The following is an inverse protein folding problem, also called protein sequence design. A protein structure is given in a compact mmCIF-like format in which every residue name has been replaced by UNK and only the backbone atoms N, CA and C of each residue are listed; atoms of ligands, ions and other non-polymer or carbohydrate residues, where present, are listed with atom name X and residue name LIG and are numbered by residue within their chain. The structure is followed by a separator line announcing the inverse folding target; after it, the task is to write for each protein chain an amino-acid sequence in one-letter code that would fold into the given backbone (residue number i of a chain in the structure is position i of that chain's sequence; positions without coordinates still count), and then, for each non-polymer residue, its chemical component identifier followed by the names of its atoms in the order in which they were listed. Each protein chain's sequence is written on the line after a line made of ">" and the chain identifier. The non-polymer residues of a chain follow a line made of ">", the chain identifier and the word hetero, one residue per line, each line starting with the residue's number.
data_IF_983728191158
#
_entry.id   IF_983728191158
#
_cell.length_a   1.000
_cell.length_b   1.000
_cell.length_c   1.000
_cell.angle_alpha   90.00
_cell.angle_beta   90.00
_cell.angle_gamma   90.00
#
_symmetry.space_group_name_H-M   'P 1'
#
loop_
_entity.id
_entity.type
_entity.pdbx_description
1 polymer ?
#
# COMPACT_ATOMS: atom_id res chain seq x y z
N UNK A 1 -25.62 82.93 10.75
CA UNK A 1 -25.22 83.90 11.87
C UNK A 1 -25.53 82.66 13.00
N UNK A 2 -24.24 82.64 13.77
CA UNK A 2 -24.19 81.93 14.82
C UNK A 2 -24.78 80.24 14.97
N UNK A 3 -23.59 79.46 15.18
CA UNK A 3 -22.81 78.88 16.13
C UNK A 3 -23.28 78.85 17.40
N UNK A 4 -22.95 77.79 17.68
CA UNK A 4 -22.19 77.08 19.08
C UNK A 4 -22.85 75.62 19.08
N UNK A 5 -22.39 74.70 20.32
CA UNK A 5 -21.60 74.72 20.58
C UNK A 5 -21.88 73.48 21.68
N UNK A 6 -21.52 72.22 21.91
CA UNK A 6 -20.89 71.57 23.17
C UNK A 6 -21.49 71.45 24.45
N UNK A 7 -22.14 69.92 24.28
CA UNK A 7 -21.66 69.64 26.33
C UNK A 7 -23.51 69.88 26.99
N UNK A 8 -23.71 68.93 27.16
CA UNK A 8 -23.80 68.02 29.00
C UNK A 8 -25.34 66.89 28.77
N UNK A 9 -24.42 65.76 29.15
CA UNK A 9 -23.83 65.44 30.31
C UNK A 9 -25.34 65.06 31.43
N UNK A 10 -25.61 63.68 31.69
CA UNK A 10 -26.24 63.04 32.76
C UNK A 10 -27.40 62.04 32.54
N UNK A 11 -27.14 60.43 33.03
CA UNK A 11 -27.91 60.19 33.84
C UNK A 11 -29.26 59.68 33.73
N UNK A 12 -29.42 58.19 33.09
CA UNK A 12 -30.71 57.39 34.44
C UNK A 12 -29.88 55.90 34.03
N UNK A 13 -29.61 55.26 34.55
CA UNK A 13 -29.16 53.59 34.81
C UNK A 13 -31.06 52.36 34.59
N UNK A 14 -31.03 51.85 33.58
CA UNK A 14 -31.93 51.05 33.97
C UNK A 14 -30.52 49.58 33.12
N UNK A 15 -30.19 48.64 33.97
CA UNK A 15 -29.86 47.62 33.52
C UNK A 15 -30.50 46.35 32.77
N UNK A 16 -29.65 46.01 31.43
CA UNK A 16 -30.18 44.45 30.87
C UNK A 16 -29.01 43.86 30.29
N UNK A 17 -28.89 42.56 30.54
CA UNK A 17 -28.19 41.64 30.78
C UNK A 17 -27.14 41.33 29.92
N UNK A 18 -27.20 41.77 28.78
CA UNK A 18 -26.09 41.22 27.74
C UNK A 18 -25.22 40.57 27.33
N UNK A 19 -25.68 38.92 27.32
CA UNK A 19 -24.82 37.63 27.24
C UNK A 19 -23.80 37.73 26.13
N UNK A 20 -22.65 37.89 26.79
CA UNK A 20 -21.36 38.18 26.52
C UNK A 20 -20.72 36.79 25.17
N UNK A 21 -21.55 37.91 23.85
CA UNK A 21 -20.64 37.05 22.62
C UNK A 21 -19.17 37.30 22.56
N UNK A 22 -18.43 36.29 23.45
CA UNK A 22 -17.07 36.18 23.11
C UNK A 22 -16.70 36.10 21.62
N UNK A 23 -16.12 37.36 21.19
CA UNK A 23 -15.40 37.88 19.73
C UNK A 23 -14.20 37.01 20.11
N UNK A 24 -14.22 36.26 18.98
CA UNK A 24 -12.78 35.39 18.88
C UNK A 24 -12.51 35.93 18.20
N UNK A 25 -10.91 36.33 18.81
CA UNK A 25 -9.90 37.49 18.01
C UNK A 25 -9.59 36.79 16.70
N UNK A 26 -9.83 37.58 15.80
CA UNK A 26 -9.61 37.61 14.32
C UNK A 26 -8.25 37.82 14.22
N UNK A 27 -7.48 36.61 14.15
CA UNK A 27 -6.54 36.25 13.77
C UNK A 27 -6.34 37.28 12.61
N UNK A 28 -5.49 38.02 12.66
CA UNK A 28 -5.25 38.16 10.99
C UNK A 28 -4.74 37.43 9.99
N UNK A 29 -5.50 36.77 8.70
CA UNK A 29 -5.03 36.22 7.84
C UNK A 29 -3.86 36.23 7.45
N UNK A 30 -2.83 35.45 7.97
CA UNK A 30 -1.57 34.98 7.42
C UNK A 30 -2.02 34.73 5.61
N UNK A 31 -1.27 35.83 5.04
CA UNK A 31 -1.52 35.68 3.64
C UNK A 31 -1.62 34.02 3.58
N UNK A 32 -2.91 33.70 2.50
CA UNK A 32 -3.40 32.13 1.90
C UNK A 32 -1.84 31.55 1.40
N UNK A 33 -0.77 30.93 2.18
CA UNK A 33 0.18 29.82 1.34
C UNK A 33 -0.53 28.94 0.36
N UNK A 34 0.63 28.83 -0.51
CA UNK A 34 0.20 28.01 -1.54
C UNK A 34 1.31 26.81 -1.37
N UNK A 35 0.91 25.50 -1.22
CA UNK A 35 1.51 23.92 -1.04
C UNK A 35 1.53 23.61 -2.37
N UNK A 36 2.54 23.31 -2.93
CA UNK A 36 3.13 22.59 -3.84
C UNK A 36 2.78 20.78 -3.10
N UNK A 37 2.42 20.10 -4.31
CA UNK A 37 1.67 18.45 -4.05
C UNK A 37 1.85 17.98 -5.07
N UNK A 38 2.59 16.65 -5.03
CA UNK A 38 2.91 15.99 -6.45
C UNK A 38 1.56 14.03 -5.50
N UNK A 39 0.61 13.86 -6.34
CA UNK A 39 0.19 13.05 -6.20
C UNK A 39 -0.15 11.97 -6.64
N UNK A 40 -0.06 11.01 -6.54
CA UNK A 40 0.03 9.83 -7.07
C UNK A 40 -1.48 9.89 -7.92
N UNK A 41 -1.50 9.59 -9.68
CA UNK A 41 -2.71 9.34 -10.12
C UNK A 41 -3.46 8.13 -9.85
N UNK A 42 -4.69 7.81 -9.58
CA UNK A 42 -5.60 7.21 -8.88
C UNK A 42 -5.74 5.95 -10.21
N UNK A 43 -6.03 4.62 -9.90
CA UNK A 43 -6.10 3.44 -10.77
C UNK A 43 -7.12 3.84 -11.49
N UNK A 44 -8.55 3.98 -10.56
CA UNK A 44 -9.55 4.46 -10.83
C UNK A 44 -9.67 5.96 -10.87
N UNK A 45 -10.44 6.04 -11.54
CA UNK A 45 -11.20 7.79 -12.09
C UNK A 45 -11.59 7.90 -10.65
N UNK A 46 -12.04 7.55 -9.46
CA UNK A 46 -13.15 7.50 -8.72
C UNK A 46 -11.70 8.41 -7.81
N UNK A 47 -10.48 7.40 -7.43
CA UNK A 47 -9.70 7.86 -6.31
C UNK A 47 -9.49 9.79 -6.83
N UNK A 48 -9.32 9.79 -8.05
CA UNK A 48 -8.72 11.33 -8.51
C UNK A 48 -9.95 12.40 -8.35
N UNK A 49 -10.96 12.40 -8.34
CA UNK A 49 -12.10 12.67 -7.80
C UNK A 49 -12.29 13.06 -6.64
N UNK A 50 -11.92 11.66 -5.74
CA UNK A 50 -11.93 11.71 -3.96
C UNK A 50 -11.21 12.87 -3.42
N UNK A 51 -9.18 12.43 -4.28
CA UNK A 51 -8.48 13.61 -4.13
C UNK A 51 -8.74 14.72 -4.41
N UNK A 52 -9.39 15.65 -5.17
CA UNK A 52 -9.86 17.11 -6.10
C UNK A 52 -10.92 17.44 -4.60
N UNK A 53 -11.75 16.51 -4.52
CA UNK A 53 -12.91 17.06 -3.41
C UNK A 53 -12.21 17.38 -2.29
N UNK A 54 -11.17 16.24 -1.28
CA UNK A 54 -11.05 16.25 -0.08
C UNK A 54 -9.90 17.57 -0.14
N UNK A 55 -8.98 18.12 -1.22
CA UNK A 55 -8.17 19.40 -1.83
C UNK A 55 -9.46 20.71 -1.49
N UNK A 56 -10.71 20.54 -2.05
CA UNK A 56 -11.49 21.42 -2.35
C UNK A 56 -12.10 21.65 -1.36
N UNK A 57 -12.41 21.03 -0.72
CA UNK A 57 -12.76 21.18 1.57
C UNK A 57 -11.58 21.91 2.50
N UNK A 58 -10.26 20.63 2.03
CA UNK A 58 -9.66 21.93 2.64
C UNK A 58 -9.01 22.90 2.53
N UNK A 59 -8.57 23.65 0.98
CA UNK A 59 -8.75 24.60 0.79
C UNK A 59 -9.97 25.89 1.29
N UNK A 60 -11.68 25.24 1.61
CA UNK A 60 -12.31 26.14 2.04
C UNK A 60 -12.28 25.95 3.35
N UNK A 61 -11.73 24.95 4.46
CA UNK A 61 -11.56 25.06 5.47
C UNK A 61 -10.33 26.25 6.15
N UNK A 62 -9.35 26.06 5.02
CA UNK A 62 -8.15 26.40 5.62
C UNK A 62 -7.55 27.80 5.32
N UNK A 63 -8.42 28.15 4.21
CA UNK A 63 -7.91 29.49 3.24
C UNK A 63 -6.68 29.66 2.01
N UNK A 64 -5.55 28.23 2.30
CA UNK A 64 -4.59 28.17 1.97
C UNK A 64 -4.71 27.51 0.52
N UNK A 65 -4.17 27.26 -0.18
CA UNK A 65 -4.19 26.56 -1.77
C UNK A 65 -3.50 25.91 -1.94
N UNK A 66 -3.87 24.54 -2.30
CA UNK A 66 -2.88 23.32 -2.60
C UNK A 66 -2.98 23.41 -4.56
N UNK A 67 -1.45 23.52 -4.93
CA UNK A 67 -1.01 23.33 -6.05
C UNK A 67 -0.84 21.88 -6.22
N UNK A 68 -1.81 21.35 -7.03
CA UNK A 68 -1.04 19.69 -7.38
C UNK A 68 -1.37 19.74 -8.52
N UNK A 69 -0.33 18.45 -8.90
CA UNK A 69 -0.38 17.47 -10.12
C UNK A 69 -1.19 16.06 -9.99
N UNK A 70 -1.84 15.54 -10.41
CA UNK A 70 -2.03 14.26 -10.58
C UNK A 70 -1.04 13.59 -11.67
N UNK A 71 -0.07 12.79 -11.09
CA UNK A 71 1.09 11.97 -11.67
C UNK A 71 0.91 10.48 -12.27
N UNK A 72 0.92 9.67 -13.27
CA UNK A 72 0.84 8.08 -13.37
C UNK A 72 1.92 7.76 -12.66
N UNK A 73 1.55 6.76 -11.71
CA UNK A 73 2.75 5.69 -10.85
C UNK A 73 4.24 5.78 -11.31
N UNK A 74 4.52 5.21 -12.48
CA UNK A 74 5.73 5.21 -12.87
C UNK A 74 6.47 6.64 -13.70
N UNK A 75 5.78 7.48 -14.30
CA UNK A 75 6.12 8.87 -14.15
C UNK A 75 6.75 9.42 -12.45
N UNK A 76 6.15 9.53 -11.56
CA UNK A 76 5.69 10.01 -10.65
C UNK A 76 6.51 9.34 -10.40
N UNK A 77 7.17 7.91 -9.77
CA UNK A 77 8.72 7.26 -9.38
C UNK A 77 9.67 8.09 -9.78
N UNK A 78 9.84 8.40 -10.68
CA UNK A 78 11.63 8.74 -11.55
C UNK A 78 11.45 10.64 -11.15
N UNK A 79 10.25 11.35 -11.37
CA UNK A 79 10.04 12.69 -10.97
C UNK A 79 10.47 12.63 -9.24
N UNK A 80 10.20 11.57 -8.40
CA UNK A 80 10.43 11.86 -7.10
C UNK A 80 11.91 11.44 -6.76
N UNK A 81 12.77 10.28 -7.48
CA UNK A 81 14.11 10.63 -7.56
C UNK A 81 14.67 11.54 -7.80
N UNK A 82 14.20 11.95 -9.24
CA UNK A 82 14.88 13.10 -9.86
C UNK A 82 15.35 14.52 -9.04
N UNK A 83 13.71 14.89 -8.56
CA UNK A 83 13.58 15.70 -7.28
C UNK A 83 14.77 15.58 -6.25
N UNK A 84 14.82 14.61 -5.83
CA UNK A 84 15.25 14.25 -4.54
C UNK A 84 17.16 14.71 -4.70
N UNK A 85 17.42 13.94 -5.83
CA UNK A 85 18.70 14.29 -6.69
C UNK A 85 19.07 15.84 -6.55
N UNK A 86 18.13 16.46 -7.31
CA UNK A 86 18.05 17.99 -7.68
C UNK A 86 17.76 18.95 -6.74
N UNK A 87 17.23 18.76 -5.60
CA UNK A 87 17.15 19.57 -5.09
C UNK A 87 15.34 20.30 -5.27
N UNK A 88 14.64 20.25 -6.39
CA UNK A 88 13.64 20.44 -7.08
C UNK A 88 12.49 19.78 -6.63
N UNK A 89 11.92 20.24 -5.05
CA UNK A 89 11.30 19.09 -4.28
C UNK A 89 9.78 20.00 -3.93
N UNK A 90 8.14 19.57 -4.53
CA UNK A 90 7.39 20.13 -3.91
C UNK A 90 7.32 19.85 -2.23
N UNK A 91 6.14 20.64 -1.86
CA UNK A 91 6.06 20.55 -0.43
C UNK A 91 5.46 19.52 0.32
N UNK A 92 4.94 18.50 -0.71
CA UNK A 92 3.91 17.47 -0.34
C UNK A 92 4.19 16.34 -1.58
N UNK A 93 4.41 14.96 -1.32
CA UNK A 93 4.90 13.86 -1.88
C UNK A 93 3.73 12.67 -1.43
N UNK A 94 3.22 12.06 -2.45
CA UNK A 94 2.42 10.53 -1.96
C UNK A 94 3.46 9.95 -2.74
N UNK A 95 4.14 8.71 -1.43
CA UNK A 95 4.85 8.03 -2.02
C UNK A 95 4.67 6.89 -3.31
N UNK A 96 4.71 7.33 -4.15
CA UNK A 96 4.69 6.14 -5.55
C UNK A 96 5.23 4.75 -5.79
N UNK A 97 6.64 4.35 -4.73
CA UNK A 97 7.04 3.49 -4.70
C UNK A 97 7.49 3.07 -3.08
N UNK A 98 7.64 1.54 -3.15
CA UNK A 98 7.68 0.89 -1.12
C UNK A 98 9.08 1.59 -1.31
N UNK A 99 9.90 1.28 -2.03
CA UNK A 99 11.37 1.66 -1.61
C UNK A 99 11.80 3.34 -1.43
N UNK A 100 11.01 4.00 -1.44
CA UNK A 100 11.19 5.63 -1.68
C UNK A 100 11.62 5.80 -0.11
N UNK A 101 9.98 5.87 0.66
CA UNK A 101 10.32 6.33 1.70
C UNK A 101 11.30 5.55 2.63
N UNK A 102 12.07 4.31 2.91
CA UNK A 102 12.67 3.69 3.44
C UNK A 102 14.01 4.42 3.29
N UNK A 103 14.49 4.43 2.00
CA UNK A 103 15.67 4.64 1.54
C UNK A 103 15.87 6.42 1.73
N UNK A 104 14.88 7.22 1.55
CA UNK A 104 15.09 8.72 1.91
C UNK A 104 15.29 8.97 3.55
N UNK A 105 14.73 8.32 3.94
CA UNK A 105 14.73 8.19 5.64
C UNK A 105 16.18 7.96 5.83
N UNK A 106 16.60 7.07 5.76
CA UNK A 106 17.94 6.90 5.46
C UNK A 106 18.96 7.53 5.21
N UNK A 107 18.76 7.96 4.21
CA UNK A 107 19.83 9.45 3.55
C UNK A 107 19.52 10.21 4.15
N UNK A 108 18.16 10.50 5.48
CA UNK A 108 18.09 12.17 5.65
C UNK A 108 17.62 13.11 4.68
N UNK A 109 16.40 12.65 3.91
CA UNK A 109 15.87 13.63 2.83
C UNK A 109 14.66 13.95 2.82
N UNK A 110 14.19 13.06 4.39
CA UNK A 110 12.71 13.78 4.31
C UNK A 110 12.25 14.01 6.10
N UNK A 111 11.75 14.93 6.07
CA UNK A 111 11.14 15.88 7.02
C UNK A 111 10.47 14.60 7.79
N UNK A 112 10.68 14.50 9.51
CA UNK A 112 9.46 13.11 10.42
C UNK A 112 8.20 14.32 10.43
N UNK A 113 7.70 13.26 10.89
CA UNK A 113 6.23 13.81 10.45
C UNK A 113 5.63 12.91 11.99
N UNK A 114 6.47 12.94 13.48
CA UNK A 114 6.28 12.12 14.84
C UNK A 114 5.46 13.53 15.20
N UNK A 115 5.50 14.66 15.55
CA UNK A 115 4.39 15.57 15.83
C UNK A 115 3.36 15.76 15.10
N UNK A 116 3.10 14.86 14.10
CA UNK A 116 1.48 14.77 13.92
C UNK A 116 1.10 13.49 13.91
N UNK A 117 1.77 12.58 14.01
CA UNK A 117 1.71 10.86 14.35
C UNK A 117 1.55 10.47 15.63
N UNK A 118 2.43 10.61 16.79
CA UNK A 118 2.62 10.52 17.80
C UNK A 118 1.27 11.06 18.37
N UNK A 119 0.53 11.95 18.39
CA UNK A 119 -0.61 12.04 19.27
C UNK A 119 -2.23 11.78 18.74
N UNK A 120 -1.92 10.51 17.41
CA UNK A 120 -3.47 10.09 16.86
C UNK A 120 -2.34 8.49 16.87
N UNK A 121 -1.56 7.40 17.07
CA UNK A 121 -1.00 6.55 16.96
C UNK A 121 -1.59 5.48 17.81
N UNK A 122 -2.26 5.98 18.73
CA UNK A 122 -3.74 5.40 19.04
C UNK A 122 -4.97 4.38 18.11
N UNK A 123 -4.81 5.67 17.32
CA UNK A 123 -6.34 5.34 16.59
C UNK A 123 -5.81 4.18 14.86
N UNK A 124 -4.73 3.89 14.99
CA UNK A 124 -4.24 3.24 13.56
C UNK A 124 -3.92 2.02 14.26
N UNK A 125 -4.05 0.73 13.52
CA UNK A 125 -3.10 -0.56 13.50
C UNK A 125 -2.06 -0.60 13.95
N UNK A 126 -1.32 -1.35 14.54
CA UNK A 126 0.00 -1.22 14.60
C UNK A 126 1.11 -1.40 12.94
N UNK A 127 0.64 -2.61 12.23
CA UNK A 127 1.25 -2.38 11.30
C UNK A 127 1.39 -1.37 10.30
N UNK A 128 0.07 -0.58 10.40
CA UNK A 128 -0.19 0.64 9.92
C UNK A 128 1.30 1.47 10.09
N UNK A 129 1.05 2.05 11.28
CA UNK A 129 2.34 2.58 11.94
C UNK A 129 3.91 1.99 11.56
N UNK A 130 3.85 1.10 11.72
CA UNK A 130 5.21 0.30 11.33
C UNK A 130 5.64 0.64 9.70
N UNK A 131 4.76 0.53 9.01
CA UNK A 131 5.22 0.71 7.34
C UNK A 131 5.40 2.40 7.27
N UNK A 132 5.39 2.97 8.09
CA UNK A 132 5.30 4.35 8.12
C UNK A 132 6.43 4.71 9.02
N UNK A 133 7.28 3.88 9.67
CA UNK A 133 8.44 4.26 10.80
C UNK A 133 9.83 3.30 10.39
N UNK A 134 10.37 4.14 9.90
CA UNK A 134 11.73 4.20 9.27
C UNK A 134 12.51 4.47 9.76
N UNK A 135 13.93 3.95 10.11
CA UNK A 135 15.34 4.14 10.25
C UNK A 135 16.32 5.38 9.40
N UNK A 136 16.61 6.53 10.28
CA UNK A 136 17.42 7.43 9.96
C UNK A 136 18.95 7.35 10.11
N UNK A 137 19.86 7.03 9.21
CA UNK A 137 20.99 7.05 9.38
C UNK A 137 21.81 8.24 10.13
N UNK A 138 21.26 9.64 9.57
CA UNK A 138 22.37 10.54 10.40
C UNK A 138 21.58 10.96 11.65
N UNK A 139 20.44 10.50 12.15
CA UNK A 139 20.23 10.61 13.60
C UNK A 139 20.08 9.41 14.30
N UNK A 140 20.40 8.56 13.55
CA UNK A 140 20.74 6.77 14.56
C UNK A 140 19.50 6.65 15.59
N UNK A 141 18.49 7.28 14.69
CA UNK A 141 16.82 6.74 15.08
C UNK A 141 15.76 6.55 13.89
N UNK A 142 14.85 6.18 14.64
CA UNK A 142 13.70 5.62 14.07
C UNK A 142 12.54 6.81 14.15
N UNK A 143 11.92 7.25 13.04
CA UNK A 143 11.04 8.29 12.80
C UNK A 143 9.64 8.23 12.04
N UNK A 144 8.58 8.81 12.06
CA UNK A 144 7.77 8.63 10.75
C UNK A 144 7.78 8.99 9.80
N UNK A 145 8.36 8.88 8.95
CA UNK A 145 8.80 9.76 7.48
C UNK A 145 7.74 9.75 6.43
N UNK A 146 6.31 8.75 6.81
CA UNK A 146 4.61 8.93 5.90
C UNK A 146 3.69 9.17 6.52
N UNK A 147 2.87 9.70 6.13
CA UNK A 147 1.73 9.69 6.76
C UNK A 147 0.82 8.01 6.67
N UNK A 148 0.50 7.80 7.57
CA UNK A 148 -0.63 6.19 7.35
C UNK A 148 -1.56 6.42 6.79
N UNK A 149 -2.04 6.91 5.86
CA UNK A 149 -3.40 6.85 4.35
C UNK A 149 -4.26 5.80 4.54
N UNK A 150 -2.86 4.79 3.66
CA UNK A 150 -4.07 3.89 2.97
C UNK A 150 -3.12 2.90 3.27
N UNK A 151 -3.75 1.79 3.36
CA UNK A 151 -2.87 -0.28 3.06
C UNK A 151 -3.72 -1.08 2.46
N UNK A 152 -2.72 -1.30 1.48
CA UNK A 152 -3.31 -2.73 0.81
C UNK A 152 -2.36 -3.90 1.57
N UNK A 153 -2.71 -5.15 0.88
CA UNK A 153 -2.11 -6.09 1.41
C UNK A 153 -2.58 -7.37 -0.29
N UNK A 154 -1.96 -8.19 -0.17
CA UNK A 154 -2.23 -9.08 -1.48
C UNK A 154 -3.17 -10.22 -1.55
N UNK A 155 -4.28 -10.08 -1.28
CA UNK A 155 -5.63 -11.58 -1.26
C UNK A 155 -5.31 -12.45 -3.08
N UNK A 156 -5.55 -13.19 -3.08
CA UNK A 156 -5.98 -13.95 -3.92
C UNK A 156 -7.70 -13.62 -5.37
N UNK A 157 -7.48 -13.46 -6.41
CA UNK A 157 -8.39 -13.06 -6.99
C UNK A 157 -9.09 -14.26 -7.92
N UNK A 158 -10.12 -14.80 -8.30
CA UNK A 158 -10.51 -15.52 -9.40
C UNK A 158 -11.58 -15.14 -9.80
N UNK A 159 -12.29 -15.86 -11.21
CA UNK A 159 -13.36 -15.89 -11.36
C UNK A 159 -13.80 -17.11 -11.48
N UNK A 160 -14.96 -16.63 -10.82
CA UNK A 160 -16.07 -17.51 -10.18
C UNK A 160 -16.49 -18.81 -11.12
N UNK A 161 -17.10 -17.66 -12.67
CA UNK A 161 -17.71 -18.12 -13.94
C UNK A 161 -16.67 -19.47 -14.22
N UNK A 162 -15.51 -19.30 -14.16
CA UNK A 162 -14.09 -19.97 -15.02
C UNK A 162 -14.46 -21.52 -14.17
N UNK A 163 -14.45 -21.23 -12.67
CA UNK A 163 -14.33 -21.77 -11.68
C UNK A 163 -15.77 -23.05 -11.93
N UNK A 164 -16.99 -22.02 -11.80
CA UNK A 164 -18.28 -23.10 -12.06
C UNK A 164 -18.24 -23.89 -13.82
N UNK A 165 -17.93 -23.03 -14.69
CA UNK A 165 -17.94 -23.26 -16.03
C UNK A 165 -16.65 -24.95 -15.85
N UNK A 166 -15.99 -25.02 -15.29
CA UNK A 166 -14.94 -26.33 -15.66
C UNK A 166 -15.79 -27.43 -14.56
N UNK A 167 -16.44 -26.95 -13.78
CA UNK A 167 -17.56 -28.17 -13.41
C UNK A 167 -17.44 -28.07 -11.93
N UNK A 168 -16.86 -27.05 -11.10
CA UNK A 168 -17.01 -27.35 -9.97
C UNK A 168 -17.85 -26.19 -9.15
N UNK A 169 -17.85 -25.89 -7.72
CA UNK A 169 -18.10 -25.02 -7.34
C UNK A 169 -17.50 -24.24 -6.37
N UNK A 170 -17.62 -23.28 -6.01
CA UNK A 170 -17.03 -22.04 -4.83
C UNK A 170 -16.41 -23.05 -3.46
N UNK A 171 -17.67 -23.94 -3.08
CA UNK A 171 -17.21 -25.03 -1.84
C UNK A 171 -16.60 -25.89 -2.15
N UNK A 172 -15.88 -26.38 -3.14
CA UNK A 172 -15.28 -27.38 -3.75
C UNK A 172 -13.24 -26.51 -3.28
N UNK A 173 -13.28 -25.77 -3.41
CA UNK A 173 -11.92 -24.70 -3.27
C UNK A 173 -11.38 -24.95 -1.73
N UNK A 174 -10.62 -25.88 -1.75
CA UNK A 174 -9.92 -25.97 -0.13
C UNK A 174 -9.24 -25.14 0.69
N UNK A 175 -9.56 -25.23 1.47
CA UNK A 175 -9.14 -24.37 2.44
C UNK A 175 -7.27 -24.27 3.16
N UNK A 176 -6.72 -24.99 2.59
CA UNK A 176 -5.15 -24.71 2.77
C UNK A 176 -4.06 -24.44 1.91
N UNK A 177 -3.05 -23.60 2.28
CA UNK A 177 -2.43 -22.92 1.29
C UNK A 177 -2.21 -23.58 -0.05
N UNK A 178 -1.35 -24.84 0.00
CA UNK A 178 -0.80 -25.68 -1.15
C UNK A 178 -2.16 -26.49 -2.00
N UNK A 179 -3.44 -26.56 -1.12
CA UNK A 179 -4.91 -27.61 -1.51
C UNK A 179 -5.29 -26.27 -2.20
N UNK A 180 -5.54 -24.94 -1.84
CA UNK A 180 -5.73 -24.00 -2.31
C UNK A 180 -5.52 -23.75 -4.06
N UNK A 181 -4.05 -23.56 -3.36
CA UNK A 181 -3.30 -23.17 -4.82
C UNK A 181 -3.48 -24.20 -5.73
N UNK A 182 -3.22 -25.53 -5.43
CA UNK A 182 -3.31 -26.99 -6.24
C UNK A 182 -4.66 -26.87 -7.18
N UNK A 183 -5.67 -26.33 -6.64
CA UNK A 183 -6.74 -26.76 -6.55
C UNK A 183 -7.07 -25.74 -8.27
N UNK A 184 -6.57 -24.78 -8.61
CA UNK A 184 -6.48 -24.05 -10.20
C UNK A 184 -6.36 -24.88 -11.04
N UNK A 185 -5.16 -25.90 -11.08
CA UNK A 185 -4.76 -26.47 -11.80
C UNK A 185 -5.62 -27.66 -12.75
N UNK A 186 -6.32 -28.21 -12.21
CA UNK A 186 -7.31 -28.93 -12.84
C UNK A 186 -8.23 -28.25 -13.24
N UNK A 187 -8.56 -26.97 -12.58
CA UNK A 187 -9.88 -26.13 -13.30
C UNK A 187 -9.26 -25.83 -14.75
N UNK A 188 -8.39 -25.30 -15.28
CA UNK A 188 -7.50 -24.81 -16.06
C UNK A 188 -7.62 -26.34 -17.19
N UNK A 189 -7.06 -27.69 -16.66
CA UNK A 189 -7.16 -28.41 -17.42
C UNK A 189 -8.97 -29.06 -18.25
N UNK A 190 -9.88 -28.99 -17.61
CA UNK A 190 -10.92 -28.55 -17.87
C UNK A 190 -11.72 -27.55 -18.59
N UNK A 191 -11.10 -26.47 -18.40
CA UNK A 191 -11.25 -25.44 -19.42
C UNK A 191 -10.97 -25.61 -21.01
N UNK A 192 -9.78 -26.45 -20.53
CA UNK A 192 -9.27 -26.40 -21.94
C UNK A 192 -9.39 -27.74 -22.64
N UNK A 193 -10.11 -28.94 -22.09
CA UNK A 193 -10.96 -29.84 -22.60
C UNK A 193 -12.23 -30.05 -23.24
N UNK A 194 -12.36 -28.32 -23.00
CA UNK A 194 -13.81 -27.47 -23.22
C UNK A 194 -13.88 -27.15 -24.37
N UNK A 195 -12.07 -26.47 -24.92
CA UNK A 195 -12.03 -25.97 -26.04
C UNK A 195 -11.70 -24.10 -26.01
N UNK A 196 -11.46 -24.28 -24.04
CA UNK A 196 -10.90 -22.72 -23.88
C UNK A 196 -9.11 -22.69 -23.82
N UNK A 197 -8.61 -23.23 -24.96
CA UNK A 197 -6.90 -23.32 -25.04
C UNK A 197 -6.05 -22.48 -24.49
N UNK A 198 -6.24 -21.12 -24.55
CA UNK A 198 -5.60 -20.16 -24.34
C UNK A 198 -6.21 -19.82 -22.51
N UNK A 199 -6.37 -20.81 -21.88
CA UNK A 199 -6.72 -20.01 -19.86
C UNK A 199 -5.44 -20.72 -19.45
N UNK A 200 -5.05 -20.08 -18.57
CA UNK A 200 -4.41 -20.83 -17.56
C UNK A 200 -4.65 -20.14 -16.32
N UNK A 201 -4.11 -21.27 -15.38
CA UNK A 201 -4.57 -21.60 -13.76
C UNK A 201 -4.15 -20.06 -13.23
N UNK A 202 -2.69 -19.94 -13.39
CA UNK A 202 -2.70 -18.67 -12.24
C UNK A 202 -1.92 -17.75 -13.26
N UNK A 203 -2.40 -16.23 -13.23
CA UNK A 203 -1.27 -15.18 -13.06
C UNK A 203 -0.73 -14.31 -12.09
N UNK A 204 0.58 -14.46 -12.07
CA UNK A 204 1.35 -13.29 -11.04
C UNK A 204 2.99 -13.38 -11.88
N UNK A 205 3.21 -11.98 -12.00
CA UNK A 205 4.30 -11.65 -11.74
C UNK A 205 5.97 -12.74 -11.68
N UNK A 206 6.57 -12.80 -12.33
CA UNK A 206 7.76 -13.94 -12.36
C UNK A 206 8.82 -12.90 -13.03
N UNK A 207 8.72 -11.17 -13.11
CA UNK A 207 9.60 -10.50 -13.71
C UNK A 207 10.43 -9.71 -12.68
N UNK A 208 11.32 -8.79 -13.38
CA UNK A 208 11.82 -8.08 -12.09
C UNK A 208 11.38 -6.76 -12.62
N UNK A 209 10.69 -6.22 -13.76
CA UNK A 209 9.64 -5.14 -13.86
C UNK A 209 9.16 -4.26 -13.20
N UNK A 210 8.26 -4.80 -11.95
CA UNK A 210 7.53 -4.42 -11.36
C UNK A 210 7.80 -4.09 -9.59
N UNK A 211 7.09 -4.03 -8.98
CA UNK A 211 7.14 -3.78 -7.48
C UNK A 211 6.64 -4.80 -7.00
N UNK A 212 5.57 -6.08 -7.16
CA UNK A 212 4.72 -7.28 -7.03
C UNK A 212 5.34 -8.38 -6.53
N UNK A 213 6.25 -8.24 -8.07
CA UNK A 213 7.35 -9.89 -7.29
C UNK A 213 8.03 -10.33 -6.53
N UNK A 214 8.73 -9.01 -5.75
CA UNK A 214 8.88 -9.19 -4.35
C UNK A 214 8.02 -9.56 -3.03
N UNK A 215 7.37 -8.58 -3.55
CA UNK A 215 6.32 -8.87 -2.20
C UNK A 215 5.13 -10.47 -2.39
N UNK A 216 5.03 -10.43 -4.04
CA UNK A 216 4.92 -11.81 -4.35
C UNK A 216 5.69 -13.54 -3.68
N UNK A 217 7.15 -13.37 -3.51
CA UNK A 217 8.16 -14.15 -3.14
C UNK A 217 8.12 -13.99 -2.17
N UNK A 218 8.00 -13.37 -1.10
CA UNK A 218 8.23 -13.00 0.49
C UNK A 218 6.85 -13.51 1.00
N UNK A 219 5.49 -13.83 0.24
CA UNK A 219 4.46 -13.74 0.68
C UNK A 219 4.55 -15.42 0.71
N UNK A 220 5.07 -16.36 -0.04
CA UNK A 220 5.52 -17.36 -0.40
C UNK A 220 5.97 -17.86 0.76
N UNK A 221 7.28 -17.29 0.56
CA UNK A 221 8.47 -17.36 1.70
C UNK A 221 7.50 -17.54 3.18
N UNK A 222 6.86 -16.63 3.50
CA UNK A 222 6.12 -16.04 4.91
C UNK A 222 5.50 -17.63 5.44
N UNK A 223 4.17 -18.12 4.09
CA UNK A 223 3.86 -18.73 3.77
C UNK A 223 4.09 -20.44 4.37
N UNK A 224 4.98 -20.24 4.14
CA UNK A 224 5.78 -22.07 4.45
C UNK A 224 6.68 -21.44 5.63
N UNK A 225 6.26 -20.26 6.67
CA UNK A 225 7.46 -19.85 7.84
C UNK A 225 8.48 -19.12 8.04
N UNK A 226 8.89 -18.61 6.78
CA UNK A 226 9.63 -17.89 6.33
C UNK A 226 9.71 -15.65 6.90
N UNK A 227 8.45 -16.16 8.15
CA UNK A 227 8.69 -14.56 8.34
C UNK A 227 9.48 -13.73 8.70
N UNK A 228 10.27 -14.28 9.45
CA UNK A 228 11.34 -13.71 10.14
C UNK A 228 12.82 -14.01 9.52
N UNK A 229 12.48 -13.35 8.16
CA UNK A 229 13.39 -13.63 7.46
C UNK A 229 14.13 -12.24 7.55
N UNK A 230 13.39 -11.22 7.67
CA UNK A 230 13.81 -10.29 8.24
C UNK A 230 13.10 -9.63 10.10
N UNK A 231 13.36 -9.59 10.83
CA UNK A 231 12.89 -8.91 12.25
C UNK A 231 12.74 -7.71 11.84
N UNK A 232 12.12 -7.18 13.47
CA UNK A 232 11.75 -5.95 13.45
C UNK A 232 12.59 -4.95 14.20
N UNK A 233 13.70 -5.44 14.69
CA UNK A 233 15.24 -5.06 14.39
C UNK A 233 16.33 -4.74 13.52
N UNK A 234 15.54 -5.02 12.17
CA UNK A 234 16.33 -4.54 10.86
C UNK A 234 17.27 -5.92 10.53
N UNK A 235 17.49 -6.97 11.48
CA UNK A 235 18.39 -7.81 11.54
C UNK A 235 18.10 -9.03 10.55
N UNK A 236 18.69 -9.28 8.86
CA UNK A 236 18.56 -10.20 7.44
C UNK A 236 18.97 -11.83 8.67
N UNK A 237 18.04 -12.76 8.27
CA UNK A 237 18.37 -13.92 8.99
C UNK A 237 18.54 -15.37 7.70
N UNK A 238 19.66 -14.99 6.24
CA UNK A 238 19.65 -15.79 5.70
C UNK A 238 20.35 -17.10 6.39
N UNK A 239 20.86 -16.63 7.22
CA UNK A 239 21.50 -17.95 8.34
C UNK A 239 20.55 -18.98 8.99
N UNK A 240 19.59 -18.70 9.06
CA UNK A 240 18.46 -19.52 9.81
C UNK A 240 17.89 -20.38 8.28
N UNK A 241 18.10 -22.19 9.38
CA UNK A 241 17.74 -23.00 8.37
C UNK A 241 16.22 -23.27 7.49
N UNK A 242 15.41 -22.53 8.93
CA UNK A 242 13.82 -22.24 8.98
C UNK A 242 13.56 -20.97 7.25
N UNK A 243 13.80 -20.43 7.47
CA UNK A 243 13.81 -19.18 7.01
C UNK A 243 14.45 -19.66 5.18
N UNK A 244 15.91 -20.51 5.31
CA UNK A 244 16.05 -20.85 3.82
C UNK A 244 15.01 -22.07 3.54
N UNK A 245 14.82 -22.74 4.21
CA UNK A 245 13.64 -24.32 3.88
C UNK A 245 12.52 -23.54 3.01
N UNK A 246 11.92 -22.34 4.23
CA UNK A 246 10.55 -21.79 3.41
C UNK A 246 11.17 -20.92 2.59
N UNK A 247 12.45 -20.21 1.70
CA UNK A 247 12.62 -19.26 0.59
C UNK A 247 12.44 -20.45 -0.33
N UNK A 248 13.36 -21.91 -0.31
CA UNK A 248 13.41 -22.52 -1.41
C UNK A 248 11.55 -23.03 -1.72
N UNK A 249 10.52 -23.51 -0.93
CA UNK A 249 9.52 -23.96 -0.92
C UNK A 249 8.80 -22.77 -1.53
N UNK A 250 9.03 -21.34 -1.11
CA UNK A 250 8.08 -20.73 -1.83
C UNK A 250 8.91 -20.53 -3.41
N UNK A 251 9.48 -20.32 -3.27
CA UNK A 251 10.59 -20.68 -4.59
C UNK A 251 10.06 -21.84 -5.53
N UNK A 252 9.62 -22.71 -5.19
CA UNK A 252 9.27 -23.97 -5.72
C UNK A 252 8.04 -23.73 -6.18
N UNK A 253 7.30 -23.47 -5.20
CA UNK A 253 5.32 -23.41 -5.32
C UNK A 253 5.45 -22.24 -6.68
N UNK A 254 6.14 -21.38 -6.52
CA UNK A 254 5.72 -19.93 -6.99
C UNK A 254 6.55 -20.77 -8.64
N UNK A 255 7.96 -21.55 -9.13
CA UNK A 255 8.04 -21.37 -10.53
C UNK A 255 7.78 -22.90 -11.01
N UNK A 256 7.13 -24.32 -10.04
CA UNK A 256 6.61 -25.32 -11.09
C UNK A 256 5.56 -25.05 -11.73
N UNK A 257 4.34 -24.01 -11.48
CA UNK A 257 3.45 -24.14 -11.81
C UNK A 257 3.55 -23.81 -13.63
N UNK A 258 4.63 -22.67 -13.89
CA UNK A 258 4.97 -21.91 -15.04
C UNK A 258 5.84 -23.47 -15.63
N UNK A 259 6.65 -23.99 -14.84
CA UNK A 259 7.32 -25.05 -16.27
C UNK A 259 6.17 -26.01 -16.53
N UNK A 260 5.66 -26.20 -15.32
CA UNK A 260 4.35 -27.58 -15.88
C UNK A 260 3.01 -26.63 -16.99
N UNK A 261 2.90 -25.74 -17.44
CA UNK A 261 2.10 -24.66 -18.25
C UNK A 261 0.95 -24.07 -17.75
N UNK A 262 0.91 -23.83 -16.23
CA UNK A 262 -0.42 -23.35 -15.72
C UNK A 262 -0.07 -21.98 -15.46
N UNK A 263 0.80 -20.70 -16.08
CA UNK A 263 0.86 -19.66 -16.15
C UNK A 263 1.86 -19.22 -17.43
N UNK A 264 1.19 -18.10 -17.90
CA UNK A 264 1.04 -17.60 -19.01
C UNK A 264 2.63 -17.60 -19.51
N UNK A 265 3.40 -17.94 -20.46
CA UNK A 265 4.79 -17.48 -20.95
C UNK A 265 5.26 -16.61 -20.59
N UNK A 266 4.42 -14.94 -20.84
CA UNK A 266 4.71 -13.93 -20.66
C UNK A 266 4.92 -13.59 -19.31
N UNK A 267 4.76 -14.19 -18.12
CA UNK A 267 4.22 -13.59 -16.86
C UNK A 267 6.43 -12.71 -16.62
N UNK A 268 7.18 -13.36 -17.37
CA UNK A 268 9.22 -13.14 -16.77
C UNK A 268 9.04 -11.93 -17.42
N UNK A 269 8.23 -11.37 -18.28
CA UNK A 269 8.05 -9.75 -18.57
C UNK A 269 7.21 -8.88 -18.41
N UNK A 270 6.36 -9.21 -18.13
CA UNK A 270 5.07 -8.25 -17.41
C UNK A 270 5.50 -7.35 -16.66
N UNK A 271 4.92 -5.91 -16.40
CA UNK A 271 5.00 -4.91 -15.54
C UNK A 271 3.76 -5.10 -14.47
N UNK A 272 3.51 -4.49 -13.51
CA UNK A 272 2.61 -4.22 -12.85
C UNK A 272 1.06 -4.02 -12.63
N UNK A 273 0.90 -4.09 -14.11
CA UNK A 273 -0.75 -4.15 -14.60
C UNK A 273 -0.90 -5.04 -15.69
N UNK A 274 0.18 -5.70 -15.61
CA UNK A 274 0.26 -6.69 -17.27
C UNK A 274 -0.86 -7.92 -16.30
N UNK A 275 -1.22 -8.18 -15.54
CA UNK A 275 -1.86 -9.37 -14.61
C UNK A 275 -3.04 -9.19 -14.47
N UNK A 276 -3.39 -7.57 -13.81
CA UNK A 276 -4.67 -6.86 -13.92
C UNK A 276 -5.61 -7.30 -15.42
N UNK A 277 -4.24 -6.64 -16.56
CA UNK A 277 -5.28 -6.91 -17.74
C UNK A 277 -5.28 -8.29 -18.27
N UNK A 278 -4.63 -9.68 -17.90
CA UNK A 278 -4.62 -10.95 -18.49
C UNK A 278 -5.81 -11.40 -17.54
N UNK A 279 -5.86 -10.50 -16.31
CA UNK A 279 -7.28 -11.38 -15.57
C UNK A 279 -8.70 -10.75 -16.14
N UNK A 280 -8.57 -9.38 -16.44
CA UNK A 280 -9.53 -8.96 -16.86
C UNK A 280 -10.37 -9.36 -18.35
N UNK A 281 -9.00 -9.80 -19.39
CA UNK A 281 -9.25 -10.81 -20.53
C UNK A 281 -9.74 -12.35 -20.23
N UNK A 282 -9.95 -12.99 -18.88
CA UNK A 282 -9.71 -14.04 -18.23
C UNK A 282 -8.82 -15.25 -18.93
N UNK A 283 -8.23 -14.71 -19.43
CA UNK A 283 -6.54 -15.33 -19.74
C UNK A 283 -6.31 -16.15 -18.42
N UNK A 284 -6.47 -16.13 -17.45
CA UNK A 284 -6.21 -16.64 -16.34
C UNK A 284 -7.51 -16.63 -15.11
N UNK A 285 -7.86 -17.89 -14.50
CA UNK A 285 -8.73 -18.71 -13.90
C UNK A 285 -8.30 -17.45 -12.10
N UNK A 286 -6.77 -17.40 -11.64
CA UNK A 286 -6.79 -17.34 -10.52
C UNK A 286 -5.45 -16.13 -10.37
N UNK A 287 -5.63 -14.98 -9.77
CA UNK A 287 -4.70 -14.04 -9.84
C UNK A 287 -4.23 -13.90 -8.32
N UNK A 288 -2.71 -13.46 -8.28
CA UNK A 288 -2.42 -12.95 -6.76
C UNK A 288 -1.63 -11.57 -6.85
N UNK A 289 -2.71 -10.31 -6.40
CA UNK A 289 -2.81 -8.71 -7.03
C UNK A 289 -2.67 -7.90 -5.32
N UNK A 290 -2.29 -6.93 -5.48
CA UNK A 290 -2.11 -6.07 -4.00
C UNK A 290 -3.24 -5.22 -4.34
N UNK A 291 -3.77 -5.20 -3.27
CA UNK A 291 -5.24 -4.22 -3.02
C UNK A 291 -6.44 -5.29 -3.52
N UNK A 292 -8.15 -4.18 -4.22
CA UNK A 292 -9.06 -5.12 -4.80
C UNK A 292 -8.79 -4.18 -6.33
N UNK A 293 -8.13 -3.54 -6.49
CA UNK A 293 -7.77 -3.21 -8.15
C UNK A 293 -8.46 -3.83 -9.18
N UNK A 294 -8.38 -5.01 -9.32
CA UNK A 294 -8.44 -5.93 -10.05
C UNK A 294 -10.37 -6.15 -9.98
N UNK A 295 -10.83 -6.41 -8.92
CA UNK A 295 -12.74 -6.43 -9.23
C UNK A 295 -13.03 -4.26 -9.21
N UNK A 296 -12.30 -3.68 -8.96
CA UNK A 296 -13.15 -2.37 -8.62
C UNK A 296 -12.75 -2.07 -10.14
N UNK A 297 -11.84 -2.36 -10.90
CA UNK A 297 -11.63 -2.01 -12.67
C UNK A 297 -13.39 -2.59 -13.25
N UNK A 298 -13.55 -3.97 -12.69
CA UNK A 298 -14.83 -4.19 -13.22
C UNK A 298 -16.29 -3.58 -12.65
N UNK A 299 -15.81 -2.44 -11.32
CA UNK A 299 -16.92 -1.85 -10.76
C UNK A 299 -18.58 -1.07 -11.60
N UNK A 300 -18.09 -1.02 -12.62
CA UNK A 300 -18.70 -0.26 -13.39
C UNK A 300 -19.85 -1.49 -14.44
N UNK A 301 -19.29 -2.72 -14.59
CA UNK A 301 -19.74 -3.85 -14.90
C UNK A 301 -20.24 -4.44 -14.15
N UNK A 302 -21.35 -4.76 -13.06
CA UNK A 302 -21.84 -5.31 -12.00
C UNK A 302 -21.74 -7.01 -12.71
N UNK A 303 -22.04 -7.40 -14.07
CA UNK A 303 -22.30 -8.65 -14.51
C UNK A 303 -20.76 -9.03 -13.82
N UNK A 304 -19.93 -8.91 -14.51
CA UNK A 304 -18.26 -9.23 -14.25
C UNK A 304 -18.09 -9.29 -13.22
N UNK A 305 -18.30 -7.87 -12.22
CA UNK A 305 -17.86 -7.46 -10.84
C UNK A 305 -18.35 -8.96 -10.20
N UNK A 306 -19.45 -9.14 -9.99
CA UNK A 306 -20.00 -10.13 -9.74
C UNK A 306 -19.92 -11.88 -9.68
N UNK A 307 -19.03 -11.86 -10.94
CA UNK A 307 -18.34 -13.33 -11.63
C UNK A 307 -17.34 -13.55 -10.93
N UNK A 308 -16.46 -11.91 -10.36
CA UNK A 308 -14.88 -12.15 -9.71
C UNK A 308 -15.51 -12.61 -8.34
N UNK A 309 -14.52 -12.83 -7.52
CA UNK A 309 -14.27 -13.53 -6.01
C UNK A 309 -12.60 -12.82 -5.39
N UNK A 310 -13.09 -12.07 -4.57
CA UNK A 310 -11.58 -11.72 -3.95
C UNK A 310 -12.02 -13.06 -2.61
N UNK A 311 -10.25 -13.91 -2.27
CA UNK A 311 -10.02 -14.68 -1.23
C UNK A 311 -8.93 -14.06 -0.13
N UNK A 312 -9.42 -14.39 1.10
CA UNK A 312 -8.25 -14.03 2.12
C UNK A 312 -7.31 -15.10 1.74
N UNK A 313 -6.00 -14.93 2.11
CA UNK A 313 -4.63 -16.09 2.14
C UNK A 313 -5.28 -17.05 3.24
N UNK A 314 -5.55 -18.52 2.23
CA UNK A 314 -5.51 -19.68 3.35
C UNK A 314 -4.63 -19.76 4.52
N UNK A 315 -5.04 -20.52 5.45
CA UNK A 315 -4.03 -21.15 6.62
C UNK A 315 -2.99 -22.21 5.85
N UNK A 316 -2.09 -22.13 6.60
CA UNK A 316 -1.02 -23.33 5.95
C UNK A 316 -1.42 -24.18 6.54
N UNK A 317 -0.61 -25.61 5.88
CA UNK A 317 -0.89 -26.99 6.23
C UNK A 317 -0.79 -27.51 7.36
N UNK A 318 0.11 -26.78 8.68
CA UNK A 318 -0.30 -27.11 9.84
C UNK A 318 -1.59 -26.40 10.42
N UNK A 319 -2.83 -25.79 9.58
CA UNK A 319 -3.50 -24.65 9.89
C UNK A 319 -3.37 -23.85 10.67
N UNK A 320 -2.41 -23.15 10.82
CA UNK A 320 -2.03 -21.79 11.07
C UNK A 320 -2.31 -20.43 10.32
N UNK A 321 -2.98 -19.51 10.56
CA UNK A 321 -3.11 -18.28 9.68
C UNK A 321 -1.35 -17.71 8.99
N UNK A 322 -1.81 -18.08 8.38
CA UNK A 322 -0.46 -16.91 7.54
C UNK A 322 -0.84 -15.51 7.49
N UNK A 323 0.37 -14.79 8.06
CA UNK A 323 0.59 -13.44 8.20
C UNK A 323 0.67 -12.91 6.93
N UNK A 324 -0.33 -11.84 6.56
CA UNK A 324 -0.65 -10.95 5.46
C UNK A 324 0.56 -10.02 5.61
N UNK A 325 1.07 -10.07 4.30
CA UNK A 325 2.03 -8.74 4.07
C UNK A 325 1.18 -7.17 3.97
N UNK A 326 1.43 -6.29 4.61
CA UNK A 326 1.11 -5.08 4.63
C UNK A 326 1.77 -4.19 4.08
N UNK A 327 1.68 -2.87 3.02
CA UNK A 327 2.34 -1.68 2.38
C UNK A 327 0.83 -0.64 3.17
N UNK A 328 1.85 -0.03 3.45
CA UNK A 328 1.59 1.66 3.89
C UNK A 328 1.46 2.69 2.23
N UNK A 329 0.55 3.32 2.62
CA UNK A 329 0.91 4.75 1.48
C UNK A 329 0.21 6.08 1.91
N UNK A 330 1.01 6.79 1.90
CA UNK A 330 0.58 8.33 2.42
C UNK A 330 1.83 9.43 1.74
N UNK A 331 1.01 10.64 2.11
CA UNK A 331 2.24 12.03 1.75
C UNK A 331 3.50 11.54 2.90
N UNK A 332 4.53 11.87 2.29
CA UNK A 332 6.03 12.68 2.70
C UNK A 332 5.64 14.42 2.58
N UNK A 333 6.80 14.96 3.26
CA UNK A 333 7.75 15.75 3.25
C UNK A 333 8.91 15.72 2.45
N UNK A 334 9.38 15.88 1.51
CA UNK A 334 10.64 16.00 1.30
C UNK A 334 11.55 17.28 1.86
N UNK A 335 12.86 17.12 2.59
CA UNK A 335 13.60 18.15 2.66
C UNK A 335 13.73 19.27 1.35
N UNK A 336 13.98 20.13 1.91
CA UNK A 336 14.02 21.04 1.14
C UNK A 336 12.80 22.21 0.45
N UNK A 337 11.82 21.34 1.00
CA UNK A 337 9.97 21.47 1.32
C UNK A 337 10.11 23.08 1.19
N UNK A 338 9.35 24.04 0.68
CA UNK A 338 9.56 25.59 0.77
C UNK A 338 8.33 26.33 1.99
N UNK A 339 7.11 25.19 2.11
CA UNK A 339 6.00 25.67 3.09
C UNK A 339 5.63 24.60 4.22
N UNK A 340 6.87 23.70 4.73
CA UNK A 340 6.77 22.72 5.68
C UNK A 340 5.56 22.84 6.54
N UNK A 341 5.45 24.16 6.76
CA UNK A 341 3.94 24.37 7.82
C UNK A 341 2.82 23.96 7.64
N UNK A 342 2.53 24.47 6.02
CA UNK A 342 1.92 24.61 5.55
C UNK A 342 1.61 23.34 5.07
N UNK A 343 2.51 22.31 4.64
CA UNK A 343 2.36 20.96 4.22
C UNK A 343 2.04 20.07 5.34
N UNK A 344 2.57 20.50 6.42
CA UNK A 344 2.31 19.48 7.50
C UNK A 344 0.50 19.79 7.96
N UNK A 345 0.24 20.82 7.77
CA UNK A 345 -1.45 21.44 8.25
C UNK A 345 -2.51 20.89 7.44
N UNK A 346 -1.70 20.49 6.38
CA UNK A 346 -2.45 19.63 4.97
C UNK A 346 -2.22 18.20 5.64
N UNK A 347 -1.64 17.86 5.46
CA UNK A 347 -1.07 16.04 6.35
C UNK A 347 -2.02 15.82 7.55
N UNK A 348 -2.25 17.13 8.27
CA UNK A 348 -3.30 17.24 9.61
C UNK A 348 -4.74 17.03 9.64
N UNK A 349 -5.05 17.71 8.36
CA UNK A 349 -6.32 17.60 7.91
C UNK A 349 -6.26 16.30 6.72
N UNK A 350 -5.68 16.31 6.02
CA UNK A 350 -5.97 14.44 5.41
C UNK A 350 -6.00 13.09 6.66
N UNK A 351 -5.17 12.90 7.61
CA UNK A 351 -5.18 12.27 8.60
C UNK A 351 -6.98 12.94 9.64
N UNK A 352 -7.61 13.48 9.67
CA UNK A 352 -8.35 13.25 10.22
C UNK A 352 -9.50 12.27 9.84
N UNK A 353 -10.14 11.10 10.96
CA UNK A 353 -10.51 10.12 10.27
C UNK A 353 -11.56 10.42 9.73
N UNK A 354 -12.38 11.29 10.01
CA UNK A 354 -14.03 11.34 8.68
C UNK A 354 -13.59 12.16 7.95
N UNK A 355 -12.35 12.53 7.82
CA UNK A 355 -11.96 13.39 6.32
C UNK A 355 -11.07 11.88 5.54
N UNK A 356 -9.93 11.27 5.98
CA UNK A 356 -9.67 10.19 5.48
C UNK A 356 -11.11 8.85 5.15
N UNK A 357 -11.56 8.51 5.87
CA UNK A 357 -13.19 8.03 5.42
C UNK A 357 -13.24 8.47 4.40
N UNK A 358 -13.92 9.30 4.46
CA UNK A 358 -14.60 9.82 3.46
C UNK A 358 -13.83 9.63 2.05
N UNK A 359 -12.58 10.17 1.87
CA UNK A 359 -11.29 9.86 0.85
C UNK A 359 -11.06 8.66 0.41
N UNK A 360 -11.26 7.91 1.25
CA UNK A 360 -10.82 6.22 0.91
C UNK A 360 -12.30 5.76 -0.06
N UNK A 361 -13.24 6.16 0.97
CA UNK A 361 -14.56 5.82 0.51
C UNK A 361 -14.92 6.22 -0.96
N UNK A 362 -14.37 8.16 -1.53
CA UNK A 362 -14.41 7.65 -2.84
C UNK A 362 -13.81 7.28 -3.54
N UNK A 363 -12.76 6.79 -3.62
CA UNK A 363 -12.09 6.03 -4.20
C UNK A 363 -12.43 4.50 -4.26
N UNK A 364 -13.49 4.19 -3.81
CA UNK A 364 -14.61 2.59 -3.95
C UNK A 364 -13.80 2.12 -2.82
N UNK A 365 -12.45 2.62 -1.61
CA UNK A 365 -12.40 1.65 -0.53
C UNK A 365 -11.28 0.56 -1.27
N UNK A 366 -10.43 0.73 -2.31
CA UNK A 366 -9.32 0.15 -3.14
C UNK A 366 -8.25 -0.31 -2.16
N UNK A 367 -7.84 0.32 -1.68
CA UNK A 367 -7.01 0.84 -0.17
C UNK A 367 -8.11 0.52 1.42
N UNK A 368 -7.51 -0.05 2.48
CA UNK A 368 -8.11 -0.44 3.20
C UNK A 368 -7.71 1.37 4.01
N UNK A 369 -8.49 1.32 5.78
CA UNK A 369 -8.35 2.59 6.01
C UNK A 369 -7.46 1.84 7.11
N UNK A 370 -6.43 2.78 7.44
CA UNK A 370 -5.39 2.53 8.60
C UNK A 370 -6.30 2.23 9.89
N UNK A 371 -7.12 2.73 10.50
CA UNK A 371 -7.71 2.76 11.82
C UNK A 371 -8.68 2.00 11.88
N UNK A 372 -8.78 0.69 12.88
CA UNK A 372 -9.37 -0.05 12.97
C UNK A 372 -10.72 0.36 13.55
N UNK A 373 -10.90 0.95 14.12
CA UNK A 373 -12.27 1.65 14.93
C UNK A 373 -13.06 1.79 13.54
N UNK A 374 -12.52 3.15 13.19
CA UNK A 374 -13.17 3.43 12.19
C UNK A 374 -14.02 2.59 10.69
N UNK A 375 -13.03 1.27 10.59
CA UNK A 375 -13.51 0.72 9.83
C UNK A 375 -14.99 -0.46 10.12
N UNK A 376 -14.47 -0.50 11.88
CA UNK A 376 -15.92 -0.97 12.56
C UNK A 376 -17.26 -0.55 11.96
N UNK A 377 -16.76 0.72 12.72
CA UNK A 377 -17.98 1.95 12.48
C UNK A 377 -18.35 2.24 11.44
N UNK A 378 -17.75 1.78 10.33
CA UNK A 378 -18.68 2.40 9.03
C UNK A 378 -19.22 1.02 8.02
N UNK A 379 -19.77 0.76 7.84
CA UNK A 379 -20.44 -0.61 6.98
C UNK A 379 -19.62 -1.03 5.72
N UNK A 380 -19.64 0.59 5.46
CA UNK A 380 -18.83 0.35 3.59
C UNK A 380 -17.56 -0.73 4.27
N UNK A 381 -16.78 -0.65 5.32
CA UNK A 381 -15.71 -1.47 5.38
C UNK A 381 -15.63 -3.23 5.09
N UNK A 382 -16.69 -3.07 6.05
CA UNK A 382 -17.00 -4.45 6.21
C UNK A 382 -17.99 -5.40 5.91
N UNK A 383 -19.49 -4.87 5.14
CA UNK A 383 -20.75 -5.45 5.16
C UNK A 383 -21.31 -5.06 3.86
N UNK A 384 -21.02 -3.91 3.02
CA UNK A 384 -21.55 -3.63 1.93
C UNK A 384 -20.88 -4.24 0.71
N UNK A 385 -19.59 -4.27 0.79
CA UNK A 385 -19.42 -5.20 -0.64
C UNK A 385 -18.04 -6.54 0.14
N UNK A 386 -18.72 -7.55 -0.64
CA UNK A 386 -17.38 -8.85 -0.26
C UNK A 386 -15.83 -8.95 -0.43
N UNK A 387 -15.53 -8.10 -1.94
CA UNK A 387 -14.50 -7.87 -2.08
C UNK A 387 -13.51 -7.44 -0.96
N UNK A 388 -14.20 -5.36 -0.67
CA UNK A 388 -13.78 -5.19 0.09
C UNK A 388 -13.56 -5.77 1.77
N UNK A 389 -14.41 -6.28 1.97
CA UNK A 389 -14.79 -7.04 3.29
C UNK A 389 -13.64 -8.10 3.60
N UNK A 390 -13.24 -8.78 2.88
CA UNK A 390 -12.49 -9.42 2.54
C UNK A 390 -10.84 -9.09 2.72
N UNK A 391 -11.08 -7.76 1.73
CA UNK A 391 -9.65 -7.21 1.80
C UNK A 391 -9.40 -6.62 3.56
N UNK A 392 -10.12 -5.66 3.92
CA UNK A 392 -10.14 -5.15 4.56
C UNK A 392 -9.66 -5.80 6.07
N UNK A 393 -10.39 -7.27 5.59
CA UNK A 393 -10.26 -8.43 7.33
C UNK A 393 -8.78 -8.92 7.14
N UNK A 394 -8.34 -9.15 5.88
CA UNK A 394 -6.81 -9.38 6.06
C UNK A 394 -6.22 -8.52 6.02
N UNK A 395 -5.96 -7.35 5.92
CA UNK A 395 -5.04 -6.14 6.24
C UNK A 395 -5.59 -5.64 7.79
N UNK A 396 -6.54 -5.45 8.22
CA UNK A 396 -6.46 -4.76 9.45
C UNK A 396 -6.60 -5.90 10.47
N UNK A 397 -7.45 -6.58 10.25
CA UNK A 397 -8.27 -7.87 11.67
C UNK A 397 -7.33 -9.29 11.61
N UNK A 398 -7.00 -9.83 10.73
CA UNK A 398 -5.83 -11.32 10.08
C UNK A 398 -4.26 -10.80 11.28
N UNK A 399 -3.58 -11.77 11.04
CA UNK A 399 -2.39 -11.69 11.42
C UNK A 399 -1.37 -11.04 10.22
N UNK A 400 -1.07 -10.16 10.43
CA UNK A 400 -0.34 -9.05 9.40
C UNK A 400 1.22 -8.70 10.11
N UNK A 401 1.76 -8.74 8.92
CA UNK A 401 3.46 -7.95 8.49
C UNK A 401 3.33 -6.68 8.02
N UNK A 402 4.24 -5.71 8.30
CA UNK A 402 4.83 -4.56 7.47
C UNK A 402 5.59 -5.57 6.68
N UNK A 403 6.03 -4.78 5.32
CA UNK A 403 6.53 -5.45 3.89
C UNK A 403 8.33 -5.13 5.12
N UNK A 404 8.87 -5.51 4.45
CA UNK A 404 10.15 -6.06 5.07
C UNK A 404 11.48 -4.34 4.77
N UNK A 405 10.79 -3.83 3.91
CA UNK A 405 11.10 -2.32 3.71
C UNK A 405 10.99 -1.41 5.40
N UNK A 406 10.29 -2.07 5.96
CA UNK A 406 9.79 -1.03 7.12
C UNK A 406 10.75 -1.29 7.96
N UNK A 407 11.49 -2.38 8.13
CA UNK A 407 12.54 -2.81 9.16
C UNK A 407 13.80 -2.33 8.53
N UNK A 408 13.99 -2.60 7.49
CA UNK A 408 15.65 -2.18 6.64
C UNK A 408 15.51 -1.79 5.08
N UNK A 409 16.22 -0.72 5.28
CA UNK A 409 16.15 -0.23 3.92
C UNK A 409 16.96 -0.65 2.62
N UNK A 410 17.57 -1.67 3.36
CA UNK A 410 18.34 -2.41 2.11
C UNK A 410 17.36 -3.34 1.70
N UNK A 411 16.64 -3.97 2.12
CA UNK A 411 15.23 -4.83 1.18
C UNK A 411 15.21 -3.95 0.06
N UNK A 412 14.93 -2.57 0.26
CA UNK A 412 14.52 -1.61 -1.14
C UNK A 412 15.56 -1.75 -2.07
N UNK A 413 16.97 -2.22 -1.39
CA UNK A 413 18.06 -2.21 -2.47
C UNK A 413 18.19 -3.67 -3.42
N UNK A 414 17.66 -4.58 -2.11
CA UNK A 414 17.95 -6.00 -3.12
C UNK A 414 16.52 -6.04 -3.92
N UNK A 415 15.50 -5.52 -3.85
CA UNK A 415 13.90 -5.20 -4.57
C UNK A 415 15.14 -4.82 -6.53
N UNK A 416 15.46 -3.82 -5.96
CA UNK A 416 16.11 -2.62 -7.32
C UNK A 416 16.87 -2.96 -7.76
N UNK A 417 17.49 -4.24 -7.29
CA UNK A 417 18.77 -5.27 -7.78
C UNK A 417 17.77 -6.46 -8.31
N UNK A 418 16.77 -6.79 -8.11
CA UNK A 418 15.45 -8.06 -8.48
C UNK A 418 16.38 -9.13 -8.14
N UNK A 419 16.75 -9.44 -6.84
CA UNK A 419 17.75 -10.42 -6.42
C UNK A 419 16.93 -11.80 -6.15
N UNK A 420 15.75 -12.17 -6.44
CA UNK A 420 14.22 -12.50 -6.03
C UNK A 420 14.01 -12.79 -7.50
N UNK A 421 13.86 -11.92 -8.06
CA UNK A 421 13.15 -12.16 -9.27
C UNK A 421 14.36 -12.85 -9.98
N UNK A 422 15.73 -12.46 -10.05
CA UNK A 422 16.78 -13.33 -10.30
C UNK A 422 16.73 -14.89 -10.04
N UNK A 423 16.62 -15.07 -8.89
CA UNK A 423 16.40 -16.36 -8.51
C UNK A 423 15.41 -16.94 -9.19
N UNK A 424 13.91 -16.43 -9.32
CA UNK A 424 12.89 -17.50 -10.53
C UNK A 424 13.63 -17.40 -12.00
N UNK A 425 13.77 -16.46 -12.36
CA UNK A 425 14.54 -16.61 -13.71
C UNK A 425 15.95 -17.09 -13.75
N UNK A 426 16.88 -17.67 -12.84
CA UNK A 426 17.60 -19.03 -12.79
C UNK A 426 16.84 -20.02 -12.81
N UNK A 427 15.74 -20.05 -11.99
CA UNK A 427 15.52 -22.03 -12.01
C UNK A 427 14.72 -21.86 -13.35
N UNK A 428 14.10 -20.97 -13.87
CA UNK A 428 13.18 -20.96 -14.98
C UNK A 428 13.52 -21.34 -16.19
N UNK A 429 14.52 -20.15 -16.25
CA UNK A 429 15.75 -20.41 -17.68
C UNK A 429 16.51 -20.91 -17.58
N UNK A 430 17.60 -21.17 -16.90
CA UNK A 430 18.68 -21.49 -16.67
C UNK A 430 18.95 -23.01 -16.02
N UNK A 431 17.54 -23.17 -15.46
CA UNK A 431 17.92 -24.85 -15.43
C UNK A 431 18.74 -24.70 -13.33
N UNK A 432 18.74 -23.88 -13.28
CA UNK A 432 19.30 -24.02 -11.65
C UNK A 432 18.40 -24.07 -11.03
N UNK A 433 19.16 -25.21 -9.72
CA UNK A 433 18.43 -26.14 -8.86
C UNK A 433 17.74 -24.80 -7.66
N UNK A 434 16.52 -24.88 -7.10
CA UNK A 434 15.65 -24.05 -6.62
C UNK A 434 16.86 -23.66 -5.05
N UNK A 435 17.08 -24.59 -4.50
CA UNK A 435 17.79 -24.32 -3.32
C UNK A 435 19.76 -23.54 -3.92
N UNK A 436 19.87 -23.66 -4.67
CA UNK A 436 21.31 -22.92 -4.94
C UNK A 436 20.59 -21.87 -5.78
N UNK A 437 19.59 -21.38 -6.75
CA UNK A 437 19.36 -20.19 -6.56
C UNK A 437 18.49 -19.48 -5.45
N UNK A 438 18.41 -20.14 -4.50
CA UNK A 438 18.16 -19.01 -3.16
C UNK A 438 19.39 -18.91 -2.51
N UNK A 439 20.35 -19.90 -2.39
CA UNK A 439 21.79 -19.80 -1.93
C UNK A 439 22.62 -18.58 -2.33
N UNK A 440 22.56 -18.25 -3.56
CA UNK A 440 22.92 -17.25 -4.57
C UNK A 440 22.40 -15.63 -4.04
N UNK A 441 20.78 -15.72 -4.07
CA UNK A 441 20.03 -15.03 -3.52
C UNK A 441 20.40 -14.36 -2.30
N UNK A 442 20.40 -15.08 -1.11
CA UNK A 442 21.02 -14.80 0.63
C UNK A 442 22.35 -14.22 0.44
N UNK A 443 22.90 -14.90 0.05
CA UNK A 443 24.69 -14.02 -0.52
C UNK A 443 24.30 -12.86 -1.00
N UNK A 444 23.66 -12.52 -2.21
CA UNK A 444 23.67 -11.13 -2.61
C UNK A 444 23.15 -10.18 -1.60
N UNK A 445 22.01 -10.51 -0.81
CA UNK A 445 20.52 -9.99 0.09
C UNK A 445 21.52 -9.37 1.56
N UNK A 446 22.71 -10.59 1.73
CA UNK A 446 23.62 -10.48 3.16
C UNK A 446 24.51 -9.33 2.77
N UNK A 447 25.32 -9.28 1.29
CA UNK A 447 26.33 -8.07 0.79
C UNK A 447 25.46 -6.95 0.56
N UNK A 448 24.39 -6.68 0.18
CA UNK A 448 24.03 -5.41 0.28
C UNK A 448 23.27 -4.65 2.09
N UNK A 449 23.26 -5.81 2.82
CA UNK A 449 22.59 -5.35 4.02
C UNK A 449 23.98 -4.83 4.73
N UNK A 450 25.21 -5.15 4.48
CA UNK A 450 26.07 -4.72 4.83
C UNK A 450 26.35 -2.94 4.94
N UNK A 451 25.54 -2.46 3.33
CA UNK A 451 26.13 -1.00 3.95
C UNK A 451 24.45 -0.49 4.47
N UNK A 452 23.95 -0.92 5.06
CA UNK A 452 22.31 -0.52 5.93
C UNK A 452 22.84 -1.08 7.43
N UNK A 453 23.68 -0.90 7.92
CA UNK A 453 23.62 -1.16 9.51
C UNK A 453 22.55 -0.62 10.51
N UNK A 454 21.72 -1.15 10.69
CA UNK A 454 21.17 -0.50 11.74
C UNK A 454 21.76 -0.60 13.24
N UNK A 455 21.72 0.55 14.06
CA UNK A 455 22.29 0.70 15.55
C UNK A 455 21.25 -0.21 16.28
N UNK A 456 21.32 -0.57 17.39
CA UNK A 456 20.29 -1.16 18.30
C UNK A 456 20.85 0.27 19.28
N UNK A 457 19.38 1.26 19.63
CA UNK A 457 19.72 2.13 20.65
C UNK A 457 18.98 1.92 21.59
#
# INVERSE_FOLDING_TARGET
>A
MKTMTRRSVLCSSFGLTAAGILARPYVANAAATTVETWWNQGYLPEEDVSFRALVADYQKASGNKIDYSLIPNAPLRQKEISAIQSGGVPDVMEVADIRFTPLNAWDDHLIDLDEIIEPRKSSYSPTALSCCYHYNNTTKKRAYYMAPMKLGSWPFHFWRSLVEKAGYKLSDIPNTWDAFLDFFMPVQDKLRAQGMRNVYAYGYQLAGNGGDPIVTFNQFMIAYGGKDFITADGKLHTDDPKVREAAVKGLVKLTTPYTQGYVPPGVVSWNDADDNNAFHSKLMVMDFDGSISTELALYNNKEEYDQTVTHGLPPGSDGEKVPAQVVGFGPTIPKGAKNVAAAKEFIKYMLEPKVLNEYLKGGLGRFAIPMPEMAKSDPFWLKEDPHRTVHTEQTLFGPTLPIYEAYNPAIAEVDAEHVFSVAEFDVLKNGMAPEAAIDKAFKRADEIFTRYPISQS
#
